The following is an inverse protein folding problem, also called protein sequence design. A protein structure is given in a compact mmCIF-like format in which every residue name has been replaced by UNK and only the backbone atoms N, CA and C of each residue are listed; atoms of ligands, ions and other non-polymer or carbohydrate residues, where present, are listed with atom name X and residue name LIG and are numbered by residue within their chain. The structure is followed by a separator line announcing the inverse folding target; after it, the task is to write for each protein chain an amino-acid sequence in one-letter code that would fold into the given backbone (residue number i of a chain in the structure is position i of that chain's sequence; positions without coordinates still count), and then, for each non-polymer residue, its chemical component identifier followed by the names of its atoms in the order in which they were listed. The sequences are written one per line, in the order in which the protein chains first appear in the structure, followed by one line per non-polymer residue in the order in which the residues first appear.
data_IF_736331737062
#
_entry.id   IF_736331737062
#
_cell.length_a   1.000
_cell.length_b   1.000
_cell.length_c   1.000
_cell.angle_alpha   90.00
_cell.angle_beta   90.00
_cell.angle_gamma   90.00
#
_symmetry.space_group_name_H-M   'P 1'
#
loop_
_entity.id
_entity.type
_entity.pdbx_description
1 polymer ?
#
# COMPACT_ATOMS: atom_id res chain seq x y z
N UNK A 1 -23.61 -0.24 10.67
CA UNK A 1 -23.36 1.06 10.14
C UNK A 1 -22.13 1.35 10.66
N UNK A 2 -21.33 1.10 10.98
CA UNK A 2 -19.81 2.57 11.31
C UNK A 2 -19.98 3.59 11.09
N UNK A 3 -20.53 4.48 11.84
CA UNK A 3 -20.21 5.91 11.73
C UNK A 3 -18.87 6.01 11.98
N UNK A 4 -18.09 6.67 10.80
CA UNK A 4 -16.42 6.80 11.17
C UNK A 4 -16.50 8.09 11.13
N UNK A 5 -16.57 8.59 12.50
CA UNK A 5 -16.54 9.80 13.38
C UNK A 5 -15.39 10.78 12.49
N UNK A 6 -15.00 11.40 11.69
CA UNK A 6 -14.39 12.08 10.63
C UNK A 6 -14.04 13.38 12.00
N UNK A 7 -13.35 13.17 12.74
CA UNK A 7 -13.22 13.79 14.06
C UNK A 7 -12.43 15.45 13.38
N UNK A 8 -12.33 16.00 12.92
CA UNK A 8 -12.22 17.04 12.19
C UNK A 8 -11.20 17.81 12.92
N UNK A 9 -9.35 17.64 13.13
CA UNK A 9 -8.29 18.64 13.96
C UNK A 9 -8.79 19.20 14.93
N UNK A 10 -8.59 19.67 15.84
CA UNK A 10 -9.39 20.95 16.55
C UNK A 10 -8.06 21.51 16.15
N UNK A 11 -8.11 22.59 14.90
CA UNK A 11 -6.75 24.06 15.17
C UNK A 11 -6.90 24.14 16.26
N UNK A 12 -5.59 24.69 16.86
CA UNK A 12 -5.36 25.19 18.10
C UNK A 12 -5.43 26.69 17.74
N UNK A 13 -6.27 27.69 18.63
CA UNK A 13 -6.45 28.86 18.39
C UNK A 13 -5.01 29.53 17.79
N UNK A 14 -4.15 29.55 17.84
CA UNK A 14 -3.00 29.77 16.96
C UNK A 14 -2.70 29.17 15.26
N UNK A 15 -3.00 28.69 15.06
CA UNK A 15 -2.72 28.27 13.54
C UNK A 15 -3.39 29.14 12.71
N UNK A 16 -2.95 29.72 11.30
CA UNK A 16 -3.61 30.53 10.60
C UNK A 16 -4.46 29.01 9.77
N UNK A 17 -5.72 30.01 9.60
CA UNK A 17 -6.80 28.55 8.89
C UNK A 17 -5.93 28.22 7.56
N UNK A 18 -6.12 26.78 7.15
CA UNK A 18 -5.69 26.17 6.32
C UNK A 18 -6.16 26.74 4.96
N UNK A 19 -5.07 27.51 3.60
CA UNK A 19 -5.60 28.31 2.03
C UNK A 19 -6.45 27.04 1.80
N UNK A 20 -6.96 27.86 0.80
CA UNK A 20 -7.45 26.73 -0.17
C UNK A 20 -6.70 25.88 -1.14
N UNK A 21 -5.08 26.07 -1.13
CA UNK A 21 -4.08 25.55 -1.83
C UNK A 21 -3.92 24.10 -0.68
N UNK A 22 -3.89 24.19 0.58
CA UNK A 22 -3.43 23.48 1.51
C UNK A 22 -4.61 22.20 1.42
N UNK A 23 -6.16 22.88 1.24
CA UNK A 23 -6.78 21.86 1.21
C UNK A 23 -6.77 21.53 -0.05
N UNK A 24 -6.75 21.65 -1.19
CA UNK A 24 -6.24 20.86 -2.45
C UNK A 24 -5.58 19.75 -2.13
N UNK A 25 -3.64 19.92 -1.56
CA UNK A 25 -3.47 19.84 -1.55
C UNK A 25 -3.40 18.23 -0.76
N UNK A 26 -3.77 18.61 0.46
CA UNK A 26 -4.85 17.72 1.48
C UNK A 26 -5.86 16.43 0.30
N UNK A 27 -6.50 16.74 0.06
CA UNK A 27 -7.46 15.87 -0.45
C UNK A 27 -6.94 15.18 -1.74
N UNK A 28 -5.43 16.27 -2.56
CA UNK A 28 -5.00 15.02 -3.62
C UNK A 28 -4.21 13.93 -3.07
N UNK A 29 -3.33 14.17 -1.51
CA UNK A 29 -2.92 13.24 -1.02
C UNK A 29 -3.51 12.22 -0.90
N UNK A 30 -5.01 12.41 0.17
CA UNK A 30 -5.59 11.16 0.14
C UNK A 30 -6.02 10.46 -1.33
N UNK A 31 -5.73 10.92 -2.34
CA UNK A 31 -6.02 9.65 -2.84
C UNK A 31 -4.90 9.11 -3.47
N UNK A 32 -3.62 9.78 -3.28
CA UNK A 32 -2.48 8.74 -3.45
C UNK A 32 -2.78 7.00 -3.11
N UNK A 33 -1.99 6.27 -3.85
CA UNK A 33 -2.55 4.89 -3.37
C UNK A 33 -1.27 4.62 -1.98
N UNK A 34 -0.11 5.47 -1.88
CA UNK A 34 0.39 4.91 -1.26
C UNK A 34 -0.39 5.08 0.56
N UNK A 35 -1.19 5.84 0.45
CA UNK A 35 -2.74 6.12 1.63
C UNK A 35 -3.69 5.42 1.88
N UNK A 36 -4.08 4.67 0.63
CA UNK A 36 -5.71 4.06 0.34
C UNK A 36 -4.72 2.26 0.16
N UNK A 37 -3.66 2.11 -0.53
CA UNK A 37 -3.09 0.57 -0.97
C UNK A 37 -2.38 -0.01 -0.09
N UNK A 38 -2.97 -1.14 0.78
CA UNK A 38 -2.05 -1.88 1.88
C UNK A 38 -0.76 -2.68 0.81
N UNK A 39 0.53 -2.25 1.46
CA UNK A 39 1.45 -3.16 0.55
C UNK A 39 1.69 -4.06 0.55
N UNK A 40 1.36 -5.03 1.48
CA UNK A 40 1.18 -6.07 1.88
C UNK A 40 0.00 -6.53 0.34
N UNK A 41 -1.14 -5.98 0.34
CA UNK A 41 -1.74 -6.57 -1.21
C UNK A 41 -1.28 -6.17 -2.29
N UNK A 42 -0.71 -5.15 -2.62
CA UNK A 42 0.06 -4.31 -3.50
C UNK A 42 1.30 -5.30 -4.06
N UNK A 43 1.94 -5.57 -3.03
CA UNK A 43 3.21 -6.66 -3.31
C UNK A 43 2.71 -8.04 -3.73
N UNK A 44 1.67 -8.59 -3.01
CA UNK A 44 0.81 -9.94 -3.44
C UNK A 44 0.43 -9.83 -5.23
N UNK A 45 -0.21 -8.89 -5.53
CA UNK A 45 -1.03 -9.00 -6.66
C UNK A 45 0.20 -8.66 -7.76
N UNK A 46 0.96 -8.02 -7.44
CA UNK A 46 2.54 -7.81 -8.45
C UNK A 46 2.76 -9.05 -8.58
N UNK A 47 3.26 -10.00 -7.99
CA UNK A 47 3.96 -10.90 -7.81
C UNK A 47 2.65 -12.02 -8.63
N UNK A 48 1.45 -11.87 -8.21
CA UNK A 48 0.81 -12.47 -9.07
C UNK A 48 0.24 -12.60 -10.34
N UNK A 49 0.74 -11.27 -10.76
CA UNK A 49 0.33 -10.89 -12.25
C UNK A 49 1.85 -11.13 -13.05
N UNK A 50 2.65 -11.46 -12.33
CA UNK A 50 3.99 -11.55 -13.13
C UNK A 50 3.76 -13.29 -13.15
N UNK A 51 3.75 -14.42 -12.27
CA UNK A 51 3.99 -15.55 -11.85
C UNK A 51 2.82 -15.86 -13.71
N UNK A 52 1.36 -14.68 -13.31
CA UNK A 52 0.30 -15.14 -14.86
C UNK A 52 0.61 -14.53 -16.47
N UNK A 53 1.89 -13.59 -16.35
CA UNK A 53 2.61 -13.88 -17.27
C UNK A 53 4.19 -14.32 -17.87
N UNK A 54 4.47 -14.98 -16.93
CA UNK A 54 5.47 -15.78 -17.29
C UNK A 54 5.43 -17.14 -17.36
N UNK A 55 4.40 -17.18 -16.62
CA UNK A 55 3.83 -19.06 -16.20
C UNK A 55 4.59 -19.36 -14.93
N UNK A 56 3.80 -20.24 -14.61
CA UNK A 56 3.84 -20.98 -13.20
C UNK A 56 5.60 -21.85 -13.27
N UNK A 57 5.85 -22.43 -14.42
CA UNK A 57 7.27 -23.12 -14.24
C UNK A 57 7.81 -22.07 -14.52
N UNK A 58 7.87 -21.00 -15.16
CA UNK A 58 9.17 -19.90 -15.33
C UNK A 58 9.04 -19.12 -14.39
N UNK A 59 7.71 -18.77 -13.35
CA UNK A 59 7.74 -18.34 -12.21
C UNK A 59 8.83 -19.05 -11.12
N UNK A 60 8.29 -20.65 -11.07
CA UNK A 60 9.18 -21.04 -10.16
C UNK A 60 10.82 -21.20 -10.07
N UNK A 61 11.44 -21.17 -11.57
CA UNK A 61 12.45 -21.25 -11.86
C UNK A 61 13.29 -20.01 -11.45
N UNK A 62 12.61 -18.72 -11.82
CA UNK A 62 12.72 -17.14 -11.54
C UNK A 62 12.84 -17.73 -9.68
N UNK A 63 12.21 -18.09 -8.50
CA UNK A 63 11.99 -17.36 -7.68
C UNK A 63 13.48 -18.69 -6.58
N UNK A 64 13.51 -19.91 -7.68
CA UNK A 64 14.87 -20.60 -7.30
C UNK A 64 16.07 -19.87 -7.13
N UNK A 65 16.14 -18.90 -8.35
CA UNK A 65 17.20 -18.00 -8.24
C UNK A 65 17.33 -16.62 -7.68
N UNK A 66 16.27 -16.64 -6.55
CA UNK A 66 16.02 -15.57 -5.34
C UNK A 66 16.63 -15.96 -4.38
N UNK A 67 17.76 -15.21 -4.02
CA UNK A 67 18.15 -15.25 -2.27
C UNK A 67 17.11 -16.03 -1.09
N UNK A 68 17.54 -16.90 -0.91
CA UNK A 68 16.88 -17.69 0.32
C UNK A 68 16.06 -17.42 0.75
N UNK A 69 17.02 -16.26 1.90
CA UNK A 69 16.75 -15.64 3.08
C UNK A 69 15.70 -14.55 2.37
N UNK A 70 15.45 -13.56 1.46
CA UNK A 70 14.88 -12.70 0.52
C UNK A 70 13.23 -13.83 0.76
N UNK A 71 12.98 -14.99 -0.23
CA UNK A 71 12.26 -15.65 -0.28
C UNK A 71 11.57 -15.24 0.82
N UNK A 72 12.46 -16.58 1.91
CA UNK A 72 11.69 -16.49 3.59
C UNK A 72 11.07 -15.29 3.78
N UNK A 73 11.78 -14.01 4.07
CA UNK A 73 11.47 -12.88 4.22
C UNK A 73 10.02 -12.70 3.39
N UNK A 74 10.02 -12.57 2.17
CA UNK A 74 8.82 -12.82 1.22
C UNK A 74 7.41 -13.69 1.55
N UNK A 75 7.52 -14.54 1.90
CA UNK A 75 6.75 -15.79 2.50
C UNK A 75 6.04 -15.01 3.56
N UNK A 76 6.88 -15.10 4.69
CA UNK A 76 6.64 -14.47 5.86
C UNK A 76 5.43 -13.40 5.66
N UNK A 77 5.94 -12.21 4.87
CA UNK A 77 5.73 -10.99 4.69
C UNK A 77 4.31 -11.17 4.13
N UNK A 78 4.07 -12.00 3.43
CA UNK A 78 2.95 -12.70 2.52
C UNK A 78 1.50 -13.23 3.54
N UNK A 79 2.48 -13.90 4.67
CA UNK A 79 1.89 -15.51 5.72
C UNK A 79 0.53 -14.33 5.87
N UNK A 80 -0.83 -15.11 5.96
CA UNK A 80 -2.09 -14.21 6.51
C UNK A 80 -2.78 -13.33 5.08
N UNK A 81 -2.91 -12.93 4.67
CA UNK A 81 -3.18 -13.17 3.08
C UNK A 81 -3.98 -14.49 2.02
#
# INVERSE_FOLDING_TARGET
MLMSHFEEPKLTEDEEPPTEQDKRKKMLALKDPVHSVPLQQFVYEKLKAQQGLIGDQSFQTLMETVDTEIVKQLQEFLQGL
#
